data_IF_690679568956
#
_entry.id   IF_690679568956
#
_cell.length_a   1.000
_cell.length_b   1.000
_cell.length_c   1.000
_cell.angle_alpha   90.00
_cell.angle_beta   90.00
_cell.angle_gamma   90.00
#
_symmetry.space_group_name_H-M   'P 1'
#
loop_
_entity.id
_entity.type
_entity.pdbx_description
1 polymer ?
#
# COMPACT_ATOMS: atom_id res chain seq x y z
N UNK A 1 33.05 1.11 7.39
CA UNK A 1 32.01 0.73 8.68
C UNK A 1 31.31 -0.16 7.73
N UNK A 2 30.97 -1.35 7.26
CA UNK A 2 29.56 -1.85 6.84
C UNK A 2 28.60 -2.31 7.98
N UNK A 3 28.10 -1.18 9.00
CA UNK A 3 26.96 -1.52 9.64
C UNK A 3 26.02 -3.11 8.89
N UNK A 4 26.10 -4.10 9.33
CA UNK A 4 24.92 -4.96 8.64
C UNK A 4 23.38 -4.63 9.02
N UNK A 5 22.97 -3.78 8.29
CA UNK A 5 21.08 -3.43 8.44
C UNK A 5 20.76 -4.50 8.40
N UNK A 6 20.15 -5.39 9.57
CA UNK A 6 19.16 -6.41 9.26
C UNK A 6 18.74 -7.45 10.46
N UNK A 7 19.43 -6.85 11.67
CA UNK A 7 19.13 -8.04 12.78
C UNK A 7 18.87 -7.28 13.95
N UNK A 8 18.22 -6.02 13.91
CA UNK A 8 17.27 -5.07 14.61
C UNK A 8 15.78 -5.65 14.49
N UNK A 9 15.24 -7.09 15.12
CA UNK A 9 14.07 -7.02 15.62
C UNK A 9 13.28 -5.74 16.81
N UNK A 10 12.26 -5.15 16.28
CA UNK A 10 11.93 -4.07 17.02
C UNK A 10 10.89 -5.05 18.28
N UNK A 11 11.31 -4.64 19.71
CA UNK A 11 10.57 -5.23 20.45
C UNK A 11 9.07 -3.93 20.80
N UNK A 12 9.29 -3.25 20.73
CA UNK A 12 8.35 -1.84 21.17
C UNK A 12 8.04 -1.17 19.82
N UNK A 13 6.56 -0.97 19.45
CA UNK A 13 6.43 0.52 18.63
C UNK A 13 5.77 1.92 19.24
N UNK A 14 6.04 2.80 18.95
CA UNK A 14 5.44 3.82 19.73
C UNK A 14 4.43 4.40 18.56
N UNK A 15 3.12 4.29 19.05
CA UNK A 15 2.15 4.88 18.19
C UNK A 15 1.74 5.99 18.61
N UNK A 16 0.51 6.38 17.89
CA UNK A 16 0.04 8.07 18.62
C UNK A 16 -0.67 7.62 20.13
N UNK A 17 -0.94 6.29 20.59
CA UNK A 17 -1.66 6.19 21.41
C UNK A 17 -0.63 5.64 22.64
N UNK A 18 -0.06 5.55 22.26
CA UNK A 18 1.61 5.13 23.00
C UNK A 18 2.26 4.38 22.66
N UNK A 19 3.63 3.53 23.24
CA UNK A 19 4.22 2.39 23.18
C UNK A 19 3.09 1.10 23.25
N UNK A 20 3.52 0.25 22.44
CA UNK A 20 2.82 -1.00 22.08
C UNK A 20 3.73 -2.35 21.93
N UNK A 21 4.24 -3.26 22.56
CA UNK A 21 4.72 -4.46 22.72
C UNK A 21 4.64 -4.55 21.66
N UNK A 22 5.85 -5.66 20.85
CA UNK A 22 5.60 -6.48 19.57
C UNK A 22 5.17 -7.89 20.60
N UNK A 23 4.40 -8.63 19.95
CA UNK A 23 4.16 -10.08 20.05
C UNK A 23 4.56 -11.09 19.82
N UNK A 24 4.95 -11.03 18.35
CA UNK A 24 5.59 -11.69 17.14
C UNK A 24 5.90 -10.60 15.71
N UNK A 25 7.19 -11.39 15.42
CA UNK A 25 6.99 -11.12 14.23
C UNK A 25 6.61 -12.23 13.12
N UNK A 26 5.27 -11.49 12.42
CA UNK A 26 4.45 -13.02 11.23
C UNK A 26 5.31 -13.34 10.30
N UNK A 27 6.10 -11.75 9.86
CA UNK A 27 6.45 -12.02 8.07
C UNK A 27 7.39 -11.32 7.96
N UNK A 28 8.52 -11.28 7.12
CA UNK A 28 10.07 -10.72 6.84
C UNK A 28 10.40 -10.74 5.59
N UNK A 29 10.45 -9.51 4.54
CA UNK A 29 10.68 -9.69 3.42
C UNK A 29 11.22 -8.30 3.21
N UNK A 30 12.73 -8.51 2.11
CA UNK A 30 13.09 -7.86 1.37
C UNK A 30 13.42 -7.17 0.27
N UNK A 31 12.86 -5.61 0.28
CA UNK A 31 12.97 -5.37 -0.87
C UNK A 31 14.61 -4.83 -1.84
N UNK A 32 15.66 -5.03 -2.44
CA UNK A 32 16.12 -4.01 -3.49
C UNK A 32 16.09 -3.81 -4.40
N UNK A 33 16.08 -2.85 -4.59
CA UNK A 33 15.95 -2.14 -6.24
C UNK A 33 16.84 -1.33 -6.45
N UNK A 34 17.41 -0.81 -7.86
CA UNK A 34 17.93 0.21 -8.87
C UNK A 34 17.20 0.85 -9.26
N UNK A 35 16.29 1.53 -8.80
CA UNK A 35 15.21 1.77 -9.43
C UNK A 35 15.51 3.53 -9.98
N UNK A 36 16.34 3.46 -10.94
CA UNK A 36 16.77 4.68 -11.68
C UNK A 36 17.26 5.46 -11.49
N UNK A 37 18.58 4.77 -10.74
CA UNK A 37 20.36 5.87 -10.32
C UNK A 37 19.83 5.60 -8.65
N UNK A 38 18.87 5.58 -7.51
CA UNK A 38 19.28 5.65 -6.26
C UNK A 38 18.96 4.12 -5.58
N UNK A 39 19.84 3.71 -5.07
CA UNK A 39 20.09 2.33 -4.29
C UNK A 39 18.35 2.82 -3.38
N UNK A 40 17.39 1.56 -3.70
CA UNK A 40 16.67 1.19 -2.80
C UNK A 40 16.47 -0.34 -2.03
N UNK A 41 16.79 0.03 -0.51
CA UNK A 41 16.97 -1.10 0.26
C UNK A 41 15.90 -0.97 1.27
N UNK A 42 14.90 -2.11 1.35
CA UNK A 42 13.89 -2.02 2.36
C UNK A 42 13.81 -2.92 2.90
N UNK A 43 14.27 -3.27 4.03
CA UNK A 43 13.38 -4.48 4.90
C UNK A 43 12.32 -4.17 5.97
N UNK A 44 11.24 -4.94 5.12
CA UNK A 44 9.92 -5.17 5.53
C UNK A 44 9.48 -5.83 7.19
N UNK A 45 8.92 -5.80 8.12
CA UNK A 45 8.09 -6.58 8.95
C UNK A 45 6.81 -6.81 9.01
N UNK A 46 6.14 -7.44 9.13
CA UNK A 46 4.71 -7.62 9.86
C UNK A 46 4.68 -8.37 11.10
N UNK A 47 4.47 -7.38 11.59
CA UNK A 47 4.35 -7.43 13.80
C UNK A 47 3.23 -7.76 13.94
N UNK A 48 2.49 -9.01 14.80
CA UNK A 48 1.74 -8.69 15.70
C UNK A 48 2.11 -8.10 16.79
N UNK A 49 0.99 -6.90 17.17
CA UNK A 49 1.81 -6.22 18.85
C UNK A 49 0.59 -7.10 19.81
N UNK A 50 1.07 -6.77 20.94
CA UNK A 50 0.52 -7.42 21.92
C UNK A 50 -1.03 -6.92 22.35
N UNK A 51 -1.50 -6.24 21.81
CA UNK A 51 -2.90 -5.51 21.75
C UNK A 51 -3.51 -6.22 20.54
N UNK A 52 -3.04 -7.33 19.59
CA UNK A 52 -3.85 -8.37 18.51
C UNK A 52 -3.67 -7.42 17.33
N UNK A 53 -3.36 -6.61 17.26
CA UNK A 53 -3.57 -5.63 15.84
C UNK A 53 -2.00 -5.92 15.16
N UNK A 54 -2.60 -6.08 13.54
CA UNK A 54 -1.22 -6.59 13.31
C UNK A 54 -0.18 -4.77 12.29
N UNK A 55 0.99 -4.69 11.78
CA UNK A 55 1.11 -3.47 11.53
C UNK A 55 2.52 -3.99 10.56
N UNK A 56 2.48 -2.89 9.57
CA UNK A 56 3.74 -3.35 8.94
C UNK A 56 4.73 -2.09 8.97
N UNK A 57 5.72 -2.28 9.26
CA UNK A 57 6.78 -1.42 9.46
C UNK A 57 8.18 -1.80 8.21
N UNK A 58 8.86 -0.87 7.78
CA UNK A 58 10.01 -1.01 7.08
C UNK A 58 11.81 -0.61 7.72
N UNK A 59 12.67 -1.37 7.53
CA UNK A 59 13.70 -0.37 7.45
C UNK A 59 14.02 0.29 6.41
N UNK A 60 14.70 1.36 6.57
CA UNK A 60 15.24 1.87 4.71
C UNK A 60 16.32 1.79 5.38
N UNK A 61 17.21 0.65 4.58
CA UNK A 61 18.92 0.01 4.85
C UNK A 61 19.43 0.93 4.16
N UNK A 62 19.27 2.31 3.39
CA UNK A 62 20.10 3.15 2.52
C UNK A 62 20.54 3.99 3.41
N UNK A 63 19.03 4.98 4.19
CA UNK A 63 19.44 6.13 4.85
C UNK A 63 19.12 5.56 5.91
N UNK A 64 18.71 4.10 6.38
CA UNK A 64 18.60 4.17 7.95
C UNK A 64 16.71 3.98 8.20
N UNK A 65 16.39 3.85 9.63
CA UNK A 65 15.42 4.43 10.20
C UNK A 65 14.45 3.04 9.90
N UNK A 66 13.41 3.96 10.30
CA UNK A 66 11.86 2.51 10.56
C UNK A 66 10.78 3.76 10.36
N UNK A 67 10.27 3.34 9.04
CA UNK A 67 8.67 3.57 8.59
C UNK A 67 7.99 2.96 8.93
N UNK A 68 6.31 3.47 9.25
CA UNK A 68 5.22 2.64 9.07
C UNK A 68 4.22 2.28 7.87
N UNK A 69 4.14 1.43 7.59
CA UNK A 69 3.67 1.26 5.79
C UNK A 69 2.21 1.30 6.15
N UNK A 70 1.33 2.04 6.42
CA UNK A 70 -0.17 2.03 6.12
C UNK A 70 -0.37 1.03 4.69
N UNK A 71 -0.81 -0.43 5.08
CA UNK A 71 -1.64 -0.55 4.54
C UNK A 71 -3.08 0.40 4.12
N UNK A 72 -3.01 0.90 2.67
CA UNK A 72 -4.07 1.08 1.91
C UNK A 72 -5.10 -0.34 1.53
N UNK A 73 -6.21 -0.77 2.35
CA UNK A 73 -6.95 -1.42 1.53
C UNK A 73 -6.89 -1.24 0.26
N UNK A 74 -6.94 -1.72 -0.17
CA UNK A 74 -6.85 -2.00 -2.78
C UNK A 74 -7.91 -0.54 -2.50
N UNK A 75 -7.57 0.46 -3.04
CA UNK A 75 -8.22 1.18 -3.35
C UNK A 75 -9.45 1.31 -4.21
N UNK A 76 -10.46 0.54 -3.82
CA UNK A 76 -12.09 0.28 -4.28
C UNK A 76 -12.23 1.70 -4.75
N UNK A 77 -12.39 1.79 -5.97
CA UNK A 77 -12.80 3.67 -6.60
C UNK A 77 -14.37 3.47 -6.78
N UNK A 78 -15.00 2.10 -6.62
CA UNK A 78 -16.11 1.55 -7.13
C UNK A 78 -17.22 1.50 -6.11
N UNK A 79 -16.63 1.05 -4.57
CA UNK A 79 -17.27 1.19 -3.37
C UNK A 79 -18.43 2.58 -2.82
N UNK A 80 -17.18 3.50 -3.55
CA UNK A 80 -17.72 4.85 -3.32
C UNK A 80 -18.99 5.46 -3.93
N UNK A 81 -19.22 5.05 -5.04
CA UNK A 81 -20.63 5.12 -5.84
C UNK A 81 -21.34 4.17 -6.41
N UNK A 82 -22.32 4.15 -5.64
CA UNK A 82 -23.75 3.54 -5.94
C UNK A 82 -24.46 4.23 -6.87
N UNK A 83 -25.57 4.14 -7.87
CA UNK A 83 -25.38 4.83 -8.96
C UNK A 83 -26.44 5.38 -9.25
N UNK A 84 -25.99 6.71 -9.99
CA UNK A 84 -27.25 6.82 -10.98
C UNK A 84 -26.39 8.40 -11.63
N UNK A 85 -26.50 7.47 -13.15
CA UNK A 85 -26.66 8.37 -14.16
C UNK A 85 -27.41 7.32 -15.16
N UNK A 86 -28.45 7.40 -15.12
CA UNK A 86 -29.66 6.79 -15.89
C UNK A 86 -28.78 6.97 -16.95
N UNK A 87 -29.30 5.67 -18.38
CA UNK A 87 -28.99 5.80 -19.34
C UNK A 87 -29.46 6.65 -20.39
N UNK A 88 -28.36 7.91 -20.85
CA UNK A 88 -28.74 8.68 -22.05
C UNK A 88 -29.61 7.78 -22.86
N UNK A 89 -30.61 8.10 -23.73
CA UNK A 89 -31.11 8.12 -24.75
C UNK A 89 -30.88 7.96 -25.59
N UNK A 90 -30.13 6.67 -26.77
CA UNK A 90 -29.26 6.35 -27.82
C UNK A 90 -29.91 7.94 -28.78
N UNK A 91 -29.11 8.71 -28.71
CA UNK A 91 -29.39 9.18 -30.49
C UNK A 91 -29.61 8.45 -31.56
N UNK A 92 -30.38 8.19 -32.39
CA UNK A 92 -30.77 7.62 -33.97
C UNK A 92 -30.07 8.31 -34.48
N UNK A 93 -29.20 7.88 -35.60
CA UNK A 93 -28.93 8.95 -36.74
C UNK A 93 -30.30 9.34 -37.82
N UNK A 94 -29.95 10.20 -38.08
CA UNK A 94 -30.96 10.43 -39.38
C UNK A 94 -31.11 9.35 -40.15
N UNK A 95 -32.51 8.71 -40.62
CA UNK A 95 -32.26 8.19 -41.45
C UNK A 95 -32.66 8.51 -42.83
N UNK A 96 -31.17 8.03 -43.85
CA UNK A 96 -31.26 8.55 -45.08
C UNK A 96 -32.81 8.45 -45.97
N UNK A 97 -33.27 9.36 -46.81
CA UNK A 97 -34.36 9.46 -47.16
C UNK A 97 -34.29 9.14 -48.84
N UNK A 98 -35.08 7.82 -48.86
CA UNK A 98 -35.48 6.86 -50.04
C UNK A 98 -35.14 8.40 -50.93
N UNK A 99 -34.33 8.63 -51.73
CA UNK A 99 -34.59 9.20 -53.42
C UNK A 99 -35.47 7.82 -54.72
N UNK A 100 -36.40 7.90 -54.85
CA UNK A 100 -36.89 7.23 -55.94
C UNK A 100 -36.29 7.77 -56.71
N UNK A 101 -36.21 7.29 -57.66
CA UNK A 101 -36.08 7.29 -59.58
C UNK A 101 -37.01 6.22 -60.08
#
# INVERSE_FOLDING_TARGET
MTCRPGTTTPRTVTLRHGPVAVAAVVDEWLVEDEWWRRPLARRYLRLLLADGRLLTLFEDLVHGGWYLQPYHAPFDPHAQRAPTSAPLPRREPPTARSRRR
#
